data_IF_365857315400
#
_entry.id   IF_365857315400
#
_cell.length_a   1.000
_cell.length_b   1.000
_cell.length_c   1.000
_cell.angle_alpha   90.00
_cell.angle_beta   90.00
_cell.angle_gamma   90.00
#
_symmetry.space_group_name_H-M   'P 1'
#
loop_
_entity.id
_entity.type
_entity.pdbx_description
1 polymer ?
#
# COMPACT_ATOMS: atom_id res chain seq x y z
N UNK A 1 9.10 21.13 -5.50
CA UNK A 1 10.66 22.02 -5.27
C UNK A 1 10.73 22.39 -4.32
N UNK A 2 9.38 23.73 -4.33
CA UNK A 2 9.84 24.69 -2.93
C UNK A 2 10.07 24.27 -1.80
N UNK A 3 9.34 23.14 -0.94
CA UNK A 3 9.69 22.57 0.07
C UNK A 3 10.99 22.41 0.63
N UNK A 4 11.42 21.66 -0.54
CA UNK A 4 13.14 21.04 -0.48
C UNK A 4 13.98 22.11 -0.30
N UNK A 5 13.75 23.32 -1.76
CA UNK A 5 14.88 24.62 -1.23
C UNK A 5 14.62 25.31 0.05
N UNK A 6 13.12 25.37 0.46
CA UNK A 6 13.21 26.07 1.69
C UNK A 6 13.71 25.26 2.87
N UNK A 7 13.92 23.87 3.20
CA UNK A 7 14.39 22.83 4.23
C UNK A 7 15.48 23.27 3.61
N UNK A 8 16.38 23.20 3.26
CA UNK A 8 17.80 22.90 2.79
C UNK A 8 18.24 25.09 3.13
N UNK A 9 17.98 25.43 2.32
CA UNK A 9 18.31 26.99 1.99
C UNK A 9 18.04 27.34 3.91
N UNK A 10 17.10 27.20 5.09
CA UNK A 10 17.05 26.89 6.19
C UNK A 10 17.76 25.92 7.20
N UNK A 11 18.70 25.05 6.33
CA UNK A 11 19.59 24.34 7.20
C UNK A 11 19.26 23.68 7.96
N UNK A 12 17.91 23.00 7.92
CA UNK A 12 17.18 21.77 8.53
C UNK A 12 17.76 21.10 7.91
N UNK A 13 18.11 19.94 8.98
CA UNK A 13 18.25 18.47 8.44
C UNK A 13 17.30 17.57 7.63
N UNK A 14 17.27 16.67 6.77
CA UNK A 14 16.56 15.88 5.93
C UNK A 14 16.93 14.85 5.51
N UNK A 15 17.10 13.79 5.13
CA UNK A 15 17.77 12.71 4.50
C UNK A 15 16.39 11.98 3.25
N UNK A 16 15.52 12.78 3.70
CA UNK A 16 14.20 11.83 2.50
C UNK A 16 13.01 12.86 2.08
N UNK A 17 12.88 12.92 0.74
CA UNK A 17 11.75 13.68 0.44
C UNK A 17 10.35 12.26 0.09
N UNK A 18 9.35 13.03 0.49
CA UNK A 18 8.30 12.37 0.28
C UNK A 18 7.13 12.80 -0.67
N UNK A 19 6.59 11.87 -1.35
CA UNK A 19 4.98 12.52 -1.81
C UNK A 19 3.53 11.58 -1.53
N UNK A 20 3.04 12.10 -1.08
CA UNK A 20 1.60 11.47 -1.26
C UNK A 20 1.05 11.19 -2.39
N UNK A 21 -0.53 10.71 -2.76
CA UNK A 21 -0.61 10.49 -3.79
C UNK A 21 -0.77 11.51 -4.94
N UNK A 22 -0.61 12.80 -4.48
CA UNK A 22 -1.20 13.65 -5.46
C UNK A 22 0.15 13.65 -7.14
N UNK A 23 1.17 12.82 -6.42
CA UNK A 23 2.29 12.40 -8.06
C UNK A 23 1.63 11.79 -9.05
N UNK A 24 0.55 10.79 -8.62
CA UNK A 24 0.13 10.13 -8.96
C UNK A 24 -1.00 10.36 -10.47
N UNK A 25 -1.06 9.57 -11.44
CA UNK A 25 -1.55 10.27 -12.35
C UNK A 25 -3.19 9.56 -12.39
N UNK A 26 -4.11 10.53 -11.70
CA UNK A 26 -5.96 10.01 -11.87
C UNK A 26 -5.97 8.75 -10.01
N UNK A 27 -4.92 9.05 -9.70
CA UNK A 27 -4.31 8.13 -8.30
C UNK A 27 -4.24 6.45 -8.32
N UNK A 28 -3.69 6.46 -9.51
CA UNK A 28 -3.54 5.19 -9.96
C UNK A 28 -1.95 5.47 -9.38
N UNK A 29 -1.89 4.11 -8.49
CA UNK A 29 -0.53 3.24 -8.01
C UNK A 29 0.64 3.16 -9.83
N UNK A 30 2.33 3.07 -9.94
CA UNK A 30 2.88 3.08 -10.80
C UNK A 30 2.57 3.79 -12.08
N UNK A 31 1.90 4.75 -12.14
CA UNK A 31 2.00 6.24 -12.64
C UNK A 31 2.61 7.50 -12.07
N UNK A 32 2.52 8.99 -12.62
CA UNK A 32 2.61 9.95 -12.18
C UNK A 32 2.33 10.98 -12.86
N UNK A 33 1.53 11.67 -12.42
CA UNK A 33 0.90 12.70 -13.74
C UNK A 33 2.00 13.92 -14.81
N UNK A 34 1.74 13.48 -15.45
CA UNK A 34 2.68 14.36 -16.71
C UNK A 34 2.60 16.22 -16.71
N UNK A 35 1.66 16.51 -15.79
CA UNK A 35 1.69 17.86 -15.99
C UNK A 35 1.61 18.80 -14.95
N UNK A 36 0.85 18.15 -13.62
CA UNK A 36 1.60 18.63 -12.79
C UNK A 36 3.03 18.04 -12.07
N UNK A 37 3.43 17.06 -12.27
CA UNK A 37 4.57 16.42 -11.99
C UNK A 37 5.42 15.93 -12.76
N UNK A 38 5.58 16.92 -14.20
CA UNK A 38 6.04 16.50 -15.24
C UNK A 38 7.76 16.38 -15.02
N UNK A 39 8.45 17.46 -14.15
CA UNK A 39 9.96 17.50 -14.23
C UNK A 39 10.25 16.03 -12.51
N UNK A 40 9.24 15.34 -12.06
CA UNK A 40 9.43 14.61 -11.18
C UNK A 40 10.76 13.37 -11.13
N UNK A 41 10.93 13.00 -12.80
CA UNK A 41 12.21 12.39 -13.06
C UNK A 41 13.85 13.09 -12.62
N UNK A 42 13.54 14.23 -13.03
CA UNK A 42 14.83 15.36 -12.89
C UNK A 42 14.74 15.96 -11.52
N UNK A 43 13.96 15.69 -11.00
CA UNK A 43 13.98 15.87 -9.24
C UNK A 43 14.02 14.67 -8.35
N UNK A 44 13.85 13.88 -9.12
CA UNK A 44 14.62 12.72 -7.99
C UNK A 44 16.15 12.61 -8.79
N UNK A 45 16.25 12.85 -9.43
CA UNK A 45 18.02 12.94 -9.60
C UNK A 45 18.78 13.97 -9.26
N UNK A 46 18.39 14.98 -9.17
CA UNK A 46 18.70 16.38 -8.87
C UNK A 46 18.65 15.62 -6.92
N UNK A 47 17.83 15.59 -6.07
CA UNK A 47 17.82 15.63 -5.37
C UNK A 47 18.90 13.81 -4.38
N UNK A 48 19.13 13.29 -5.33
CA UNK A 48 20.20 12.13 -5.31
C UNK A 48 21.62 12.30 -5.38
N UNK A 49 21.59 13.26 -6.48
CA UNK A 49 22.90 14.45 -6.45
C UNK A 49 23.59 15.33 -5.42
N UNK A 50 23.04 15.51 -4.22
CA UNK A 50 22.95 15.94 -3.25
C UNK A 50 22.87 14.61 -1.84
N UNK A 51 23.14 13.36 -2.33
CA UNK A 51 23.01 12.81 -1.34
C UNK A 51 21.54 11.96 -0.77
N UNK A 52 20.56 12.98 -1.23
CA UNK A 52 19.56 12.39 -0.62
C UNK A 52 18.57 11.21 -1.04
N UNK A 53 17.08 11.33 -0.76
CA UNK A 53 16.48 9.68 -0.80
C UNK A 53 14.85 10.40 -1.25
N UNK A 54 14.19 9.89 -1.94
CA UNK A 54 13.10 9.99 -2.45
C UNK A 54 12.13 8.49 -1.93
N UNK A 55 11.01 8.64 -1.73
CA UNK A 55 9.85 7.85 -1.00
C UNK A 55 8.64 8.10 -1.46
N UNK A 56 7.77 7.41 -1.99
CA UNK A 56 6.21 7.13 -2.92
C UNK A 56 5.68 6.59 -1.85
N UNK A 57 4.33 7.30 -1.87
CA UNK A 57 3.30 6.08 -1.30
C UNK A 57 2.92 5.10 -2.55
N UNK A 58 2.40 3.80 -1.63
CA UNK A 58 1.47 3.28 -3.05
C UNK A 58 0.63 2.36 -1.69
N UNK A 59 -0.13 2.30 -2.66
CA UNK A 59 -1.66 1.76 -2.44
C UNK A 59 -1.94 0.24 -3.03
N UNK A 60 -2.22 -0.58 -2.29
CA UNK A 60 -2.95 -1.97 -2.53
C UNK A 60 -3.51 -1.89 -3.76
N UNK A 61 -4.80 -1.13 -3.70
CA UNK A 61 -5.88 -1.31 -4.41
C UNK A 61 -5.46 -0.52 -6.02
N UNK A 62 -5.50 -1.60 -6.83
CA UNK A 62 -5.23 -1.29 -8.27
C UNK A 62 -6.69 -0.91 -8.90
N UNK A 63 -6.72 -0.05 -9.45
CA UNK A 63 -7.96 0.61 -10.33
C UNK A 63 -8.17 -0.58 -11.84
N UNK A 64 -9.88 -0.98 -11.18
CA UNK A 64 -9.93 -2.01 -12.23
C UNK A 64 -11.02 -1.39 -13.50
N UNK A 65 -11.29 0.32 -13.25
CA UNK A 65 -11.79 0.87 -14.35
C UNK A 65 -11.27 1.73 -15.03
N UNK A 66 -9.85 1.28 -15.84
CA UNK A 66 -9.43 1.41 -16.69
C UNK A 66 -9.48 0.66 -17.89
N UNK A 67 -9.42 1.76 -19.42
CA UNK A 67 -9.21 1.47 -21.10
C UNK A 67 -8.46 -0.17 -20.57
N UNK A 68 -9.15 -1.26 -20.72
CA UNK A 68 -8.53 -2.37 -21.39
C UNK A 68 -7.30 -2.33 -22.11
N UNK A 69 -5.65 -2.48 -21.70
CA UNK A 69 -4.40 -2.34 -22.43
C UNK A 69 -3.71 -0.56 -21.90
N UNK A 70 -4.59 -0.21 -21.57
CA UNK A 70 -3.60 1.13 -20.99
C UNK A 70 -3.34 1.19 -19.57
N UNK A 71 -3.62 0.51 -18.81
CA UNK A 71 -3.16 0.33 -17.07
C UNK A 71 -2.98 -1.13 -17.23
N UNK A 72 -1.40 -1.23 -17.43
CA UNK A 72 -0.51 -2.67 -17.50
C UNK A 72 -0.57 -2.93 -15.68
N UNK A 73 -0.48 -2.44 -14.75
CA UNK A 73 -0.85 -2.71 -13.35
C UNK A 73 -2.30 -3.86 -13.51
N UNK A 74 -3.50 -3.49 -13.94
CA UNK A 74 -4.01 -4.41 -13.56
C UNK A 74 -4.11 -4.96 -15.20
N UNK A 75 -4.15 -4.68 -16.23
CA UNK A 75 -4.13 -5.48 -17.28
C UNK A 75 -2.88 -6.73 -17.32
N UNK A 76 -1.62 -6.91 -16.56
CA UNK A 76 -1.17 -7.58 -15.98
C UNK A 76 -1.37 -8.65 -14.81
N UNK A 77 -1.81 -7.70 -13.73
CA UNK A 77 -2.60 -8.55 -12.66
C UNK A 77 -3.92 -9.53 -13.39
N UNK A 78 -4.31 -9.42 -14.04
CA UNK A 78 -5.41 -9.95 -14.49
C UNK A 78 -5.06 -11.03 -15.29
N UNK A 79 -4.04 -11.18 -15.99
CA UNK A 79 -3.49 -12.14 -17.21
C UNK A 79 -2.90 -13.09 -15.80
N UNK A 80 -1.81 -12.51 -14.74
CA UNK A 80 -1.39 -13.43 -13.75
C UNK A 80 -2.58 -13.93 -12.93
N UNK A 81 -3.56 -14.04 -13.07
CA UNK A 81 -5.16 -14.37 -11.58
C UNK A 81 -4.47 -13.79 -10.67
N UNK A 82 -3.68 -12.85 -10.68
CA UNK A 82 -3.01 -12.59 -9.08
C UNK A 82 -4.36 -11.88 -8.01
N UNK A 83 -5.45 -11.30 -8.72
CA UNK A 83 -6.33 -10.50 -7.48
C UNK A 83 -7.12 -11.54 -7.00
N UNK A 84 -7.69 -10.61 -5.52
CA UNK A 84 -8.49 -11.60 -4.71
C UNK A 84 -9.82 -11.24 -5.52
N UNK A 85 -10.28 -12.38 -5.43
CA UNK A 85 -11.47 -13.07 -5.85
C UNK A 85 -12.64 -13.10 -5.01
N UNK A 86 -14.52 -13.44 -5.44
CA UNK A 86 -15.40 -13.55 -4.39
C UNK A 86 -15.57 -14.54 -4.14
N UNK A 87 -16.54 -15.37 -3.92
CA UNK A 87 -17.28 -16.19 -3.91
C UNK A 87 -17.90 -17.06 -5.04
N UNK A 88 -17.92 -16.16 -5.65
CA UNK A 88 -18.46 -17.35 -7.33
C UNK A 88 -16.87 -17.27 -7.85
N UNK A 89 -15.96 -16.30 -7.59
CA UNK A 89 -14.43 -17.07 -8.43
C UNK A 89 -13.98 -15.55 -9.29
N UNK A 90 -14.78 -14.47 -9.42
CA UNK A 90 -14.68 -13.50 -10.18
C UNK A 90 -13.97 -12.80 -9.01
N UNK A 91 -12.78 -11.92 -9.94
CA UNK A 91 -12.14 -10.59 -9.18
C UNK A 91 -13.15 -9.63 -8.01
N UNK A 92 -12.99 -9.70 -7.00
CA UNK A 92 -13.61 -8.88 -6.37
C UNK A 92 -13.23 -7.57 -6.62
N UNK A 93 -14.29 -6.76 -6.72
CA UNK A 93 -14.14 -4.62 -7.08
C UNK A 93 -14.88 -4.36 -5.57
N UNK A 94 -14.00 -3.47 -5.20
CA UNK A 94 -14.19 -2.44 -3.86
C UNK A 94 -13.69 -0.78 -5.03
N UNK A 95 -13.60 0.00 -3.70
CA UNK A 95 -13.22 1.46 -3.90
C UNK A 95 -12.44 2.02 -2.98
N UNK A 96 -11.14 2.85 -3.61
CA UNK A 96 -10.45 3.72 -2.93
C UNK A 96 -9.91 5.26 -3.92
N UNK A 97 -8.74 5.60 -3.74
CA UNK A 97 -8.90 6.98 -4.16
C UNK A 97 -8.62 6.52 -5.92
N UNK A 98 -8.71 5.08 -6.90
CA UNK A 98 -8.73 6.20 -8.16
C UNK A 98 -9.79 6.22 -8.34
N UNK A 99 -9.66 7.69 -9.66
CA UNK A 99 -11.04 8.12 -9.81
C UNK A 99 -11.81 7.47 -10.94
N UNK A 100 -11.46 6.38 -11.72
CA UNK A 100 -12.05 5.31 -12.34
C UNK A 100 -13.54 4.74 -11.84
N UNK A 101 -13.58 4.42 -10.24
CA UNK A 101 -14.61 4.08 -9.48
C UNK A 101 -14.54 2.69 -8.95
N UNK A 102 -13.69 2.27 -9.38
CA UNK A 102 -13.12 0.67 -9.39
C UNK A 102 -12.08 0.20 -8.93
N UNK A 103 -11.62 -0.86 -7.89
CA UNK A 103 -10.53 -0.81 -7.26
C UNK A 103 -10.18 -2.07 -7.12
N UNK A 104 -9.00 -3.08 -7.65
CA UNK A 104 -9.28 -4.79 -7.18
C UNK A 104 -7.85 -4.41 -6.47
N UNK A 105 -7.70 -5.86 -5.55
CA UNK A 105 -6.63 -6.11 -4.78
C UNK A 105 -6.20 -7.02 -4.91
N UNK A 106 -4.81 -7.03 -4.89
CA UNK A 106 -3.89 -8.03 -5.06
C UNK A 106 -3.28 -9.31 -4.32
N UNK A 107 -3.48 -10.39 -4.67
CA UNK A 107 -3.44 -11.29 -3.29
C UNK A 107 -1.98 -11.43 -3.12
N UNK A 108 -1.81 -11.00 -1.89
CA UNK A 108 0.02 -10.57 -1.72
C UNK A 108 0.25 -12.45 -0.94
N UNK A 109 -0.60 -13.49 -0.73
CA UNK A 109 -0.53 -14.52 -0.54
C UNK A 109 -0.18 -15.14 -1.81
N UNK A 110 -0.65 -14.85 -2.95
CA UNK A 110 -0.12 -15.47 -3.88
C UNK A 110 1.55 -15.73 -4.32
N UNK A 111 1.31 -17.30 -4.67
CA UNK A 111 2.95 -17.03 -4.86
C UNK A 111 3.75 -16.38 -6.15
N UNK A 112 2.95 -15.85 -7.06
CA UNK A 112 3.06 -14.92 -8.07
C UNK A 112 2.92 -13.58 -7.80
N UNK A 113 3.00 -13.23 -6.47
CA UNK A 113 2.84 -11.70 -5.92
C UNK A 113 3.75 -11.15 -6.22
N UNK A 114 4.87 -11.98 -5.62
CA UNK A 114 6.47 -11.06 -5.60
C UNK A 114 6.64 -10.61 -7.31
N UNK A 115 6.74 -11.63 -8.04
CA UNK A 115 7.07 -11.38 -9.53
C UNK A 115 6.23 -10.28 -10.02
N UNK A 116 4.90 -10.48 -9.63
CA UNK A 116 4.09 -9.43 -10.05
C UNK A 116 4.18 -7.61 -9.75
N UNK A 117 4.29 -7.95 -8.38
CA UNK A 117 5.01 -6.73 -8.09
C UNK A 117 6.03 -6.23 -7.91
N UNK A 118 7.19 -6.85 -8.15
CA UNK A 118 8.27 -6.72 -8.64
C UNK A 118 8.27 -5.81 -10.06
N UNK A 119 7.51 -6.19 -11.33
CA UNK A 119 7.22 -5.81 -12.71
C UNK A 119 6.75 -4.94 -12.60
N UNK A 120 5.44 -4.31 -11.72
CA UNK A 120 4.68 -2.85 -11.43
C UNK A 120 6.02 -1.89 -10.96
N UNK A 121 6.48 -2.71 -10.12
CA UNK A 121 8.01 -1.61 -8.84
C UNK A 121 8.99 -1.01 -10.28
N UNK A 122 9.38 -2.35 -10.82
CA UNK A 122 11.01 -2.34 -11.99
C UNK A 122 10.24 -1.22 -12.99
N UNK A 123 9.19 -0.96 -13.14
CA UNK A 123 8.22 -0.29 -14.66
C UNK A 123 8.35 0.86 -14.23
N UNK A 124 8.03 1.17 -13.12
CA UNK A 124 7.73 2.78 -12.39
C UNK A 124 9.27 3.33 -11.65
N UNK A 125 10.37 2.31 -11.69
CA UNK A 125 11.56 2.74 -11.12
C UNK A 125 12.03 2.85 -12.46
N UNK A 126 11.65 2.53 -13.62
CA UNK A 126 12.54 2.84 -14.58
C UNK A 126 12.49 4.46 -15.33
N UNK A 127 11.24 4.73 -14.64
CA UNK A 127 10.63 6.31 -14.80
C UNK A 127 11.06 6.89 -14.03
N UNK A 128 11.53 6.53 -12.41
CA UNK A 128 10.96 7.48 -11.28
C UNK A 128 11.74 6.54 -10.06
N UNK A 129 13.48 6.99 -10.26
CA UNK A 129 14.08 6.06 -9.32
C UNK A 129 14.03 6.52 -7.64
N UNK A 130 12.33 6.18 -7.57
CA UNK A 130 12.75 5.97 -5.92
C UNK A 130 13.14 5.15 -4.99
N UNK A 131 13.27 5.45 -3.76
CA UNK A 131 14.39 4.41 -2.87
C UNK A 131 13.69 3.63 -1.76
N UNK A 132 12.49 3.94 -1.86
CA UNK A 132 11.69 3.14 -0.51
C UNK A 132 10.60 3.37 -1.18
N UNK A 133 9.53 2.58 -0.38
CA UNK A 133 8.30 2.47 -0.66
C UNK A 133 7.33 3.29 0.75
N UNK A 134 6.30 3.83 0.91
CA UNK A 134 5.36 3.96 2.10
C UNK A 134 4.05 3.24 1.57
N UNK A 135 3.69 1.91 2.16
CA UNK A 135 2.55 0.78 1.99
C UNK A 135 1.50 1.75 2.85
N UNK A 136 0.16 2.33 1.93
CA UNK A 136 -0.82 2.59 2.80
C UNK A 136 -2.11 1.58 2.68
N UNK A 137 -3.25 2.35 3.33
CA UNK A 137 -4.31 1.31 2.92
C UNK A 137 -4.29 -0.24 3.00
N UNK A 138 -3.34 -0.45 3.44
CA UNK A 138 -3.41 -2.21 3.69
C UNK A 138 -4.23 -2.85 4.97
N UNK A 139 -5.24 -2.46 6.03
CA UNK A 139 -5.14 -3.24 6.24
C UNK A 139 -6.69 -4.39 6.00
N UNK A 140 -7.13 -4.70 4.89
CA UNK A 140 -7.14 -3.50 3.80
C UNK A 140 -8.60 -3.04 3.98
N UNK A 141 -8.03 -1.76 3.33
CA UNK A 141 -9.27 -0.50 3.71
C UNK A 141 -10.64 -0.27 2.20
N UNK A 142 -10.97 -0.52 2.51
CA UNK A 142 -12.15 -0.40 1.10
C UNK A 142 -13.11 0.83 1.92
N UNK A 143 -13.53 1.70 0.74
CA UNK A 143 -14.68 3.36 0.81
C UNK A 143 -16.64 1.96 0.62
N UNK A 144 -16.42 0.93 0.23
CA UNK A 144 -17.73 0.27 0.22
C UNK A 144 -17.24 -0.57 1.33
N UNK A 145 -18.14 -1.40 2.04
CA UNK A 145 -18.35 -2.26 3.08
C UNK A 145 -18.62 -3.19 2.24
N UNK A 146 -17.20 -4.28 2.33
CA UNK A 146 -17.35 -5.57 1.30
C UNK A 146 -16.72 -5.51 0.33
N UNK A 147 -17.87 -5.33 -0.64
CA UNK A 147 -17.70 -5.04 -2.47
C UNK A 147 -18.69 -4.29 -2.93
N UNK A 148 -18.19 -3.65 -4.33
CA UNK A 148 -19.39 -3.02 -5.15
C UNK A 148 -20.74 -3.81 -5.01
N UNK A 149 -20.85 -5.35 -5.38
CA UNK A 149 -21.92 -5.92 -4.83
C UNK A 149 -22.76 -6.22 -4.33
N UNK A 150 -22.06 -5.95 -2.72
CA UNK A 150 -22.61 -6.14 -1.20
C UNK A 150 -21.20 -7.83 -1.35
N UNK A 151 -22.19 -7.93 -0.24
CA UNK A 151 -21.27 -9.30 0.33
C UNK A 151 -22.75 -10.93 -0.04
N UNK A 152 -21.94 -11.97 0.03
CA UNK A 152 -23.05 -12.96 0.20
C UNK A 152 -23.44 -12.88 1.61
N UNK A 153 -24.76 -13.63 2.11
CA UNK A 153 -25.30 -14.22 3.25
C UNK A 153 -24.44 -15.35 3.97
N UNK A 154 -23.39 -15.79 4.60
CA UNK A 154 -23.06 -17.14 5.15
C UNK A 154 -22.42 -16.55 6.22
N UNK A 155 -21.79 -17.64 6.97
CA UNK A 155 -21.33 -18.18 8.00
C UNK A 155 -19.98 -16.85 8.54
N UNK A 156 -18.84 -16.95 7.20
CA UNK A 156 -17.91 -15.47 7.67
C UNK A 156 -18.08 -14.24 7.64
N UNK A 157 -19.33 -14.15 6.98
CA UNK A 157 -19.97 -12.63 6.77
C UNK A 157 -21.12 -11.97 8.15
N UNK A 158 -21.41 -13.40 8.55
CA UNK A 158 -22.28 -13.31 9.72
C UNK A 158 -21.75 -14.47 10.72
N UNK A 159 -20.58 -14.43 11.44
CA UNK A 159 -20.27 -15.00 12.50
C UNK A 159 -21.26 -15.69 13.38
N UNK A 160 -21.44 -16.80 14.41
CA UNK A 160 -22.15 -16.71 15.70
C UNK A 160 -21.00 -15.68 16.94
N UNK A 161 -20.18 -15.50 16.42
CA UNK A 161 -19.32 -14.44 17.74
C UNK A 161 -18.92 -13.12 16.82
N UNK A 162 -18.82 -11.86 16.78
CA UNK A 162 -18.57 -10.62 16.35
C UNK A 162 -17.59 -9.76 17.26
N UNK A 163 -16.36 -9.58 17.21
CA UNK A 163 -15.70 -9.13 17.77
C UNK A 163 -16.62 -7.46 17.90
N UNK A 164 -15.95 -6.61 19.04
CA UNK A 164 -17.05 -5.61 19.08
C UNK A 164 -18.02 -5.07 18.34
N UNK A 165 -19.22 -6.16 18.18
CA UNK A 165 -20.12 -6.20 17.42
C UNK A 165 -20.44 -5.26 16.36
N UNK A 166 -19.19 -4.82 15.52
CA UNK A 166 -19.40 -4.45 14.31
C UNK A 166 -18.82 -5.69 13.17
N UNK A 167 -19.74 -5.28 11.52
CA UNK A 167 -19.67 -6.16 10.78
C UNK A 167 -18.13 -6.17 10.48
N UNK A 168 -17.36 -7.50 10.33
CA UNK A 168 -15.91 -8.14 9.65
C UNK A 168 -15.78 -6.94 8.61
N UNK A 169 -16.84 -6.95 7.58
CA UNK A 169 -16.45 -6.49 5.91
C UNK A 169 -16.49 -4.75 6.31
N UNK A 170 -16.78 -4.21 7.31
CA UNK A 170 -16.93 -3.04 7.61
C UNK A 170 -15.83 -2.06 6.99
N UNK A 171 -15.31 -1.25 6.40
CA UNK A 171 -14.39 -0.39 5.33
C UNK A 171 -13.35 -1.46 5.14
N UNK A 172 -13.88 -2.75 4.64
CA UNK A 172 -13.09 -3.65 4.05
C UNK A 172 -13.86 -4.61 3.27
N UNK A 173 -12.82 -5.74 3.09
CA UNK A 173 -13.56 -6.57 1.99
C UNK A 173 -14.55 -7.63 2.35
N UNK A 174 -15.41 -8.63 1.63
CA UNK A 174 -16.01 -9.87 2.24
C UNK A 174 -15.26 -10.48 2.76
N UNK A 175 -15.65 -10.81 3.96
CA UNK A 175 -15.09 -12.10 4.65
C UNK A 175 -14.73 -13.53 4.06
N UNK A 176 -15.77 -13.73 3.04
CA UNK A 176 -15.82 -14.97 2.43
C UNK A 176 -15.01 -14.78 0.92
N UNK A 177 -14.33 -13.78 0.89
CA UNK A 177 -13.38 -13.39 -0.69
C UNK A 177 -11.98 -14.33 -0.36
N UNK A 178 -11.56 -14.58 -1.46
CA UNK A 178 -10.90 -16.16 -1.77
C UNK A 178 -9.81 -15.12 -1.76
N UNK A 179 -8.58 -15.58 -1.06
CA UNK A 179 -6.97 -15.54 -1.58
C UNK A 179 -6.18 -16.74 -1.62
N UNK A 180 -5.12 -17.14 -2.00
CA UNK A 180 -4.63 -18.53 -2.17
C UNK A 180 -4.57 -19.37 -1.28
N UNK A 181 -4.14 -18.75 -0.17
CA UNK A 181 -3.99 -19.58 1.04
C UNK A 181 -5.41 -19.65 1.67
N UNK A 182 -5.62 -18.99 1.47
CA UNK A 182 -7.76 -19.25 2.63
C UNK A 182 -8.81 -18.17 1.92
N UNK A 183 -9.38 -18.01 3.09
CA UNK A 183 -10.99 -16.71 2.84
C UNK A 183 -10.59 -15.38 3.83
N UNK A 184 -10.54 -14.36 3.07
CA UNK A 184 -10.55 -13.09 4.06
C UNK A 184 -10.61 -13.28 5.28
N UNK A 185 -11.61 -14.01 5.99
CA UNK A 185 -12.38 -14.51 7.12
C UNK A 185 -10.40 -14.66 8.06
N UNK A 186 -9.72 -15.64 7.44
CA UNK A 186 -8.71 -16.36 8.01
C UNK A 186 -7.40 -14.78 8.07
N UNK A 187 -7.30 -14.21 6.59
CA UNK A 187 -6.13 -13.87 6.48
C UNK A 187 -6.16 -12.28 6.56
N UNK A 188 -6.99 -12.16 6.82
CA UNK A 188 -7.73 -10.38 7.00
C UNK A 188 -6.29 -9.51 7.76
N UNK A 189 -6.16 -10.35 8.92
CA UNK A 189 -4.94 -9.43 9.47
C UNK A 189 -3.44 -9.90 9.18
N UNK A 190 -3.27 -10.43 7.77
CA UNK A 190 -2.02 -10.93 7.83
C UNK A 190 -1.80 -10.08 6.16
N UNK A 191 -2.80 -9.18 5.40
CA UNK A 191 -2.48 -8.55 4.44
C UNK A 191 -1.46 -7.61 4.31
N UNK A 192 -1.11 -6.95 4.69
CA UNK A 192 -0.12 -5.96 5.10
C UNK A 192 1.53 -6.89 5.26
N UNK A 193 1.09 -7.43 5.92
CA UNK A 193 2.28 -8.50 6.42
C UNK A 193 2.87 -9.20 5.36
N UNK A 194 1.85 -9.59 3.93
CA UNK A 194 1.65 -10.33 3.05
C UNK A 194 2.11 -9.53 2.04
N UNK A 195 1.95 -8.29 2.01
CA UNK A 195 2.08 -7.23 0.99
C UNK A 195 3.65 -6.56 1.48
N UNK A 196 4.02 -6.51 2.80
CA UNK A 196 5.50 -6.11 2.65
C UNK A 196 6.29 -6.74 2.77
N UNK A 197 6.55 -8.22 3.24
CA UNK A 197 7.01 -8.94 2.56
C UNK A 197 7.45 -9.24 1.01
N UNK A 198 6.38 -8.78 0.12
CA UNK A 198 6.47 -9.01 -1.25
C UNK A 198 7.10 -7.56 -1.78
N UNK A 199 6.56 -6.63 -0.74
CA UNK A 199 7.31 -5.41 -1.60
C UNK A 199 8.67 -5.39 -1.08
N UNK A 200 9.34 -5.96 0.48
CA UNK A 200 10.77 -6.23 0.94
C UNK A 200 11.56 -7.04 -0.13
N UNK A 201 10.82 -8.20 -0.45
CA UNK A 201 11.96 -8.97 -1.43
C UNK A 201 12.11 -8.53 -2.88
N UNK A 202 10.84 -7.88 -3.20
CA UNK A 202 10.71 -6.92 -4.90
C UNK A 202 11.88 -6.11 -5.04
N UNK A 203 11.41 -4.92 -3.80
CA UNK A 203 12.75 -3.96 -3.77
C UNK A 203 14.39 -4.58 -3.59
N UNK A 204 14.36 -5.69 -2.38
CA UNK A 204 15.70 -6.50 -2.72
C UNK A 204 16.35 -6.75 -4.55
N UNK A 205 15.35 -6.93 -5.21
CA UNK A 205 15.71 -7.67 -6.32
C UNK A 205 15.91 -6.53 -7.72
N UNK A 206 14.87 -5.55 -6.70
CA UNK A 206 15.03 -4.34 -7.92
C UNK A 206 16.27 -3.02 -7.36
N UNK A 207 16.73 -3.15 -6.54
CA UNK A 207 17.97 -2.57 -5.77
C UNK A 207 19.74 -3.29 -5.71
N UNK A 208 19.36 -4.11 -6.26
CA UNK A 208 20.85 -5.00 -6.46
C UNK A 208 21.05 -5.79 -5.11
N UNK A 209 20.19 -6.02 -4.02
CA UNK A 209 20.27 -6.48 -2.71
C UNK A 209 20.58 -5.33 -1.90
N UNK A 210 20.27 -4.07 -1.68
CA UNK A 210 20.29 -3.10 -1.19
C UNK A 210 19.06 -3.22 0.19
N UNK A 211 19.50 -2.40 0.99
CA UNK A 211 18.09 -3.12 1.88
C UNK A 211 17.60 -1.89 1.72
N UNK A 212 15.95 -2.63 1.80
CA UNK A 212 14.51 -1.59 1.65
C UNK A 212 14.50 -0.89 2.75
N UNK A 213 13.71 -0.12 2.23
CA UNK A 213 13.09 1.23 2.89
C UNK A 213 11.91 0.92 3.08
N UNK A 214 10.74 0.71 3.68
CA UNK A 214 9.21 0.20 3.77
C UNK A 214 8.75 0.76 5.11
N UNK A 215 7.59 1.55 5.24
CA UNK A 215 6.81 2.07 6.03
C UNK A 215 5.60 1.31 5.42
N UNK A 216 4.88 1.00 6.40
CA UNK A 216 3.49 0.18 6.76
C UNK A 216 2.28 0.54 7.51
N UNK A 217 1.24 1.08 6.87
CA UNK A 217 0.37 1.13 8.19
C UNK A 217 -0.27 -0.14 8.94
N UNK A 218 -0.84 -0.91 8.64
CA UNK A 218 -1.00 -1.97 8.74
C UNK A 218 0.23 -2.95 9.51
N UNK A 219 -0.13 -3.58 10.54
CA UNK A 219 0.98 -4.17 10.70
C UNK A 219 0.60 -5.68 11.45
N UNK A 220 1.05 -6.81 11.16
CA UNK A 220 0.51 -8.13 12.01
C UNK A 220 2.39 -8.44 12.41
N UNK A 221 2.41 -9.76 13.59
CA UNK A 221 3.22 -10.28 14.23
C UNK A 221 4.25 -10.73 12.97
N UNK A 222 5.69 -9.98 13.62
CA UNK A 222 6.73 -10.34 12.91
C UNK A 222 7.12 -9.32 11.78
N UNK A 223 6.04 -8.27 11.57
CA UNK A 223 5.89 -7.59 10.29
C UNK A 223 7.63 -6.76 10.11
N UNK A 224 8.26 -6.73 11.14
CA UNK A 224 9.57 -5.72 11.63
C UNK A 224 10.23 -6.45 11.19
N UNK A 225 10.18 -7.47 10.78
CA UNK A 225 12.12 -8.21 9.68
C UNK A 225 11.48 -7.86 8.58
N UNK A 226 10.42 -6.81 7.83
CA UNK A 226 10.17 -6.64 6.44
C UNK A 226 10.14 -5.16 6.24
N UNK A 227 9.77 -4.67 7.35
CA UNK A 227 9.33 -3.05 6.92
C UNK A 227 9.27 -2.51 8.53
N UNK A 228 9.23 -1.30 8.41
CA UNK A 228 8.49 -0.70 10.44
C UNK A 228 7.31 0.38 9.86
N UNK A 229 6.78 0.82 10.55
CA UNK A 229 5.62 1.21 10.72
C UNK A 229 5.52 2.80 11.07
N UNK A 230 4.21 3.56 10.76
CA UNK A 230 3.50 4.79 11.69
C UNK A 230 2.45 4.67 12.14
N UNK A 231 1.97 5.13 13.41
CA UNK A 231 1.00 5.54 13.86
C UNK A 231 -0.51 5.75 13.18
N UNK A 232 -0.10 6.20 11.95
CA UNK A 232 -1.54 6.57 11.03
C UNK A 232 -2.01 8.02 11.23
N UNK A 233 -3.13 8.09 10.66
CA UNK A 233 -3.58 9.65 11.00
C UNK A 233 -3.75 10.06 12.34
N UNK A 234 -3.05 10.66 12.48
CA UNK A 234 -3.34 11.50 14.28
C UNK A 234 -3.35 12.73 13.97
N UNK A 235 -4.16 13.39 14.96
CA UNK A 235 -4.55 15.10 14.90
C UNK A 235 -3.41 15.75 15.24
N UNK A 236 -3.47 17.09 14.86
CA UNK A 236 -1.97 18.15 15.40
C UNK A 236 -2.97 18.90 16.62
N UNK A 237 -2.64 17.83 17.53
CA UNK A 237 -3.14 17.93 18.91
C UNK A 237 -2.17 17.87 20.18
N UNK A 238 -2.31 18.47 21.57
CA UNK A 238 -1.48 18.03 22.66
C UNK A 238 -1.67 16.53 23.05
N UNK A 239 -3.23 16.13 22.35
CA UNK A 239 -3.47 14.49 23.55
C UNK A 239 -3.14 13.34 22.46
N UNK A 240 -3.07 13.80 21.01
CA UNK A 240 -2.25 12.47 20.41
C UNK A 240 -0.51 12.99 20.16
N UNK A 241 -0.08 14.05 20.26
CA UNK A 241 1.46 14.27 21.25
C UNK A 241 1.92 13.31 22.07
N UNK A 242 0.79 13.68 23.18
CA UNK A 242 1.07 12.46 24.47
C UNK A 242 0.83 11.54 24.23
N UNK A 243 0.32 10.42 23.51
CA UNK A 243 -0.30 9.42 22.92
C UNK A 243 0.73 8.28 22.14
N UNK A 244 1.27 9.55 21.39
CA UNK A 244 2.53 9.05 20.51
C UNK A 244 3.51 8.06 21.66
N UNK A 245 4.10 8.50 22.70
CA UNK A 245 5.13 8.29 23.26
C UNK A 245 4.84 6.38 23.80
N UNK A 246 3.75 6.06 24.58
CA UNK A 246 3.42 4.80 24.50
C UNK A 246 2.62 3.81 23.42
N UNK A 247 2.08 4.87 21.94
CA UNK A 247 2.36 3.89 21.07
C UNK A 247 3.21 3.64 20.42
N UNK A 248 4.06 4.65 19.83
CA UNK A 248 5.40 4.25 18.90
C UNK A 248 6.62 3.54 19.96
N UNK A 249 6.82 4.38 20.82
CA UNK A 249 7.96 4.15 21.77
C UNK A 249 8.03 2.95 22.35
N UNK A 250 6.86 2.59 23.21
CA UNK A 250 6.95 1.35 23.97
C UNK A 250 6.63 0.12 23.47
N UNK A 251 4.98 0.57 22.50
CA UNK A 251 3.92 -0.77 22.60
C UNK A 251 4.97 -1.30 20.85
N UNK A 252 5.31 -0.39 19.77
CA UNK A 252 5.83 -0.76 18.89
C UNK A 252 7.58 -1.50 19.29
N UNK A 253 8.45 -0.77 19.85
CA UNK A 253 9.18 -1.85 20.42
C UNK A 253 9.26 -3.16 20.99
N UNK A 254 8.36 -3.27 21.72
CA UNK A 254 8.00 -4.77 21.86
C UNK A 254 7.54 -5.15 21.09
N UNK A 255 7.74 -4.74 20.13
CA UNK A 255 6.72 -6.15 18.55
C UNK A 255 7.91 -5.69 17.40
N UNK A 256 9.14 -5.29 18.08
CA UNK A 256 10.31 -4.89 17.19
C UNK A 256 9.84 -4.50 15.59
N UNK A 257 8.79 -3.35 15.70
CA UNK A 257 8.48 -2.79 14.57
C UNK A 257 9.57 -1.19 13.97
N UNK A 258 10.63 -1.48 14.05
CA UNK A 258 11.79 -0.44 13.93
C UNK A 258 12.42 -0.66 13.33
#
# INVERSE_FOLDING_TARGET
MKVWNNTRNAKIPFDVQWNDIDYMDNLNDFTYDKTTYSGLPEFVELIHKVGMHYVMIIDPGVSGGEKSGTYPPYDEGMKMDIFIKNSTGQVLIGRVWNKSGKTVFPDFTNPNATEYWFRQLKRFHSQVAFDGAWLDMNEISNYVDGSFYGCPKNEFENPPYVPGNQKLQKGSLCMSAKHYVGVQYNVHNLYSTYETKVTNEALKKLRNNKRPFIISRSTFSGQGHFGGHWSGDIFSNFVDMRYSIPCNKLIFSKFNLF
#
